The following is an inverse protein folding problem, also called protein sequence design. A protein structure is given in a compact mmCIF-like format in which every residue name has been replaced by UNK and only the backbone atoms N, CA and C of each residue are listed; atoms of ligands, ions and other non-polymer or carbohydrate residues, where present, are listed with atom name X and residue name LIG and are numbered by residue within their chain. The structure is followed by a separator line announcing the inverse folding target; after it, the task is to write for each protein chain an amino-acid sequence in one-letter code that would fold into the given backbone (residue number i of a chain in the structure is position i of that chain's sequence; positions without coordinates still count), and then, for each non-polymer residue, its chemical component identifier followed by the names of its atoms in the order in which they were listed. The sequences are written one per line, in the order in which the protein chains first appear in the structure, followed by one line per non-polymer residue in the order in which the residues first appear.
data_IF_036725332189
#
_entry.id   IF_036725332189
#
_cell.length_a   1.000
_cell.length_b   1.000
_cell.length_c   1.000
_cell.angle_alpha   90.00
_cell.angle_beta   90.00
_cell.angle_gamma   90.00
#
_symmetry.space_group_name_H-M   'P 1'
#
loop_
_entity.id
_entity.type
_entity.pdbx_description
1 polymer ?
#
# COMPACT_ATOMS: atom_id res chain seq x y z
N UNK A 1 36.76 15.04 34.83
CA UNK A 1 36.07 15.20 33.68
C UNK A 1 34.75 14.21 33.08
N UNK A 2 33.01 14.56 33.72
CA UNK A 2 32.53 13.95 33.09
C UNK A 2 31.39 14.41 32.44
N UNK A 3 31.36 13.80 31.12
CA UNK A 3 30.54 13.88 29.95
C UNK A 3 28.81 14.08 30.24
N UNK A 4 28.11 14.99 30.30
CA UNK A 4 26.56 14.85 30.25
C UNK A 4 25.97 13.62 30.01
N UNK A 5 25.02 13.76 30.73
CA UNK A 5 23.48 12.47 30.31
C UNK A 5 23.33 12.73 28.94
N UNK A 6 22.97 11.78 28.40
CA UNK A 6 22.00 11.67 27.28
C UNK A 6 20.77 11.65 27.76
N UNK A 7 19.74 12.58 27.93
CA UNK A 7 18.68 12.94 28.19
C UNK A 7 18.08 12.33 27.15
N UNK A 8 17.71 10.77 27.14
CA UNK A 8 17.16 10.27 26.13
C UNK A 8 15.69 10.57 26.03
N UNK A 9 15.17 11.80 26.01
CA UNK A 9 13.74 12.01 25.55
C UNK A 9 12.64 10.53 24.92
N UNK A 10 11.93 10.01 25.79
CA UNK A 10 11.72 8.93 25.43
C UNK A 10 10.48 9.49 24.25
N UNK A 11 10.46 9.02 23.47
CA UNK A 11 9.04 9.39 22.39
C UNK A 11 7.38 9.08 23.27
N UNK A 12 6.82 10.32 23.63
CA UNK A 12 5.59 9.84 23.74
C UNK A 12 5.19 9.36 22.95
N UNK A 13 4.85 7.32 23.33
CA UNK A 13 4.48 6.16 22.59
C UNK A 13 3.27 6.16 22.44
N UNK A 14 1.89 7.02 22.26
CA UNK A 14 0.44 6.31 21.87
C UNK A 14 0.11 7.81 20.69
N UNK A 15 0.35 8.59 21.42
CA UNK A 15 -0.24 9.58 20.01
C UNK A 15 0.74 9.41 18.70
N UNK A 16 1.64 9.35 18.69
CA UNK A 16 1.91 9.08 17.22
C UNK A 16 1.52 7.68 16.28
N UNK A 17 1.19 6.65 17.50
CA UNK A 17 0.73 5.28 16.83
C UNK A 17 -0.26 5.14 16.26
N UNK A 18 -1.56 6.29 16.87
CA UNK A 18 -2.78 6.10 15.78
C UNK A 18 -2.62 7.15 14.82
N UNK A 19 -1.92 8.55 14.43
CA UNK A 19 -1.65 9.22 13.87
C UNK A 19 -0.85 8.33 12.48
N UNK A 20 -0.29 7.51 12.50
CA UNK A 20 0.04 6.61 11.90
C UNK A 20 -0.90 5.49 11.26
N UNK A 21 -1.54 5.33 11.60
CA UNK A 21 -2.25 4.41 11.34
C UNK A 21 -3.40 4.80 10.87
N UNK A 22 -3.82 6.05 10.61
CA UNK A 22 -5.01 6.79 10.33
C UNK A 22 -4.65 7.09 8.86
N UNK A 23 -3.38 7.47 8.92
CA UNK A 23 -2.22 8.01 7.63
C UNK A 23 -2.28 6.84 6.90
N UNK A 24 -2.27 5.42 7.28
CA UNK A 24 -2.14 4.41 6.18
C UNK A 24 -3.36 4.02 6.26
N UNK A 25 -4.56 4.18 7.07
CA UNK A 25 -5.58 3.62 6.82
C UNK A 25 -6.20 4.75 5.56
N UNK A 26 -6.39 6.26 5.62
CA UNK A 26 -6.28 6.78 4.20
C UNK A 26 -5.60 7.17 3.05
N UNK A 27 -4.37 6.23 3.21
CA UNK A 27 -3.45 5.91 2.37
C UNK A 27 -4.45 4.72 1.49
N UNK A 28 -5.00 3.51 2.52
CA UNK A 28 -5.42 2.76 1.54
C UNK A 28 -7.22 2.96 1.10
N UNK A 29 -7.37 3.56 1.37
CA UNK A 29 -9.37 4.11 1.42
C UNK A 29 -9.39 3.66 -0.05
N UNK A 30 -8.43 4.04 -1.14
CA UNK A 30 -9.38 3.49 -2.48
C UNK A 30 -9.00 1.96 -2.73
N UNK A 31 -8.20 1.37 -2.34
CA UNK A 31 -8.47 -0.21 -2.38
C UNK A 31 -9.35 -0.78 -1.46
N UNK A 32 -10.05 -0.02 -0.52
CA UNK A 32 -10.94 -0.57 0.47
C UNK A 32 -12.05 -0.38 0.05
N UNK A 33 -12.54 0.90 -0.92
CA UNK A 33 -13.36 1.11 -1.29
C UNK A 33 -13.95 0.35 -2.70
N UNK A 34 -12.54 0.71 -3.53
CA UNK A 34 -12.99 -0.57 -4.27
C UNK A 34 -13.02 -1.91 -4.11
N UNK A 35 -12.26 -2.50 -3.24
CA UNK A 35 -12.59 -4.24 -2.89
C UNK A 35 -14.26 -4.37 -1.91
N UNK A 36 -13.88 -3.37 -1.72
CA UNK A 36 -15.54 -3.56 -0.60
C UNK A 36 -16.84 -3.38 -2.03
N UNK A 37 -17.13 -2.28 -2.72
CA UNK A 37 -17.94 -2.03 -3.69
C UNK A 37 -17.28 -3.81 -4.74
N UNK A 38 -16.70 -3.84 -5.23
CA UNK A 38 -16.41 -5.32 -5.68
C UNK A 38 -16.88 -6.56 -5.07
N UNK A 39 -16.81 -6.76 -3.82
CA UNK A 39 -17.31 -7.55 -2.80
C UNK A 39 -18.94 -7.75 -2.81
N UNK A 40 -19.17 -6.96 -2.24
CA UNK A 40 -20.98 -6.30 -2.67
C UNK A 40 -21.57 -6.25 -4.23
N UNK A 41 -21.01 -6.21 -4.77
CA UNK A 41 -21.87 -6.78 -6.54
C UNK A 41 -20.12 -7.33 -7.56
N UNK A 42 -19.96 -8.90 -6.89
CA UNK A 42 -19.40 -9.91 -7.47
C UNK A 42 -19.39 -9.66 -9.17
N UNK A 43 -20.59 -9.93 -9.73
CA UNK A 43 -21.13 -9.81 -10.84
C UNK A 43 -20.86 -8.59 -11.53
N UNK A 44 -20.96 -7.05 -10.89
CA UNK A 44 -20.03 -6.29 -11.66
C UNK A 44 -18.82 -6.78 -11.63
N UNK A 45 -18.02 -6.86 -10.93
CA UNK A 45 -16.76 -7.50 -10.79
C UNK A 45 -15.68 -7.85 -11.85
N UNK A 46 -16.84 -9.05 -12.24
CA UNK A 46 -16.25 -10.37 -12.97
C UNK A 46 -17.00 -9.29 -14.40
N UNK A 47 -17.72 -8.44 -14.68
CA UNK A 47 -17.94 -7.59 -16.11
C UNK A 47 -16.90 -6.78 -16.19
N UNK A 48 -16.33 -6.30 -14.86
CA UNK A 48 -15.29 -5.35 -15.23
C UNK A 48 -13.84 -6.24 -16.00
N UNK A 49 -14.14 -7.30 -15.48
CA UNK A 49 -12.70 -8.05 -15.63
C UNK A 49 -12.66 -8.66 -17.53
N UNK A 50 -14.09 -9.15 -17.56
CA UNK A 50 -14.63 -8.72 -19.23
C UNK A 50 -14.64 -7.32 -20.09
N UNK A 51 -14.66 -6.40 -19.48
CA UNK A 51 -14.60 -5.19 -20.30
C UNK A 51 -12.87 -4.91 -20.23
N UNK A 52 -12.08 -5.56 -19.62
CA UNK A 52 -10.84 -5.07 -20.22
C UNK A 52 -9.65 -6.32 -20.63
N UNK A 53 -10.96 -7.07 -20.95
CA UNK A 53 -10.27 -8.31 -21.43
C UNK A 53 -9.54 -9.30 -20.53
N UNK A 54 -9.49 -9.98 -19.38
CA UNK A 54 -8.88 -10.45 -18.49
C UNK A 54 -9.83 -12.06 -18.30
N UNK A 55 -8.87 -12.56 -18.42
CA UNK A 55 -9.38 -13.68 -18.09
C UNK A 55 -8.52 -14.88 -17.31
N UNK A 56 -8.69 -16.06 -16.45
CA UNK A 56 -10.39 -16.39 -16.20
C UNK A 56 -10.86 -15.08 -15.20
N UNK A 57 -12.14 -14.85 -15.49
CA UNK A 57 -12.50 -13.31 -15.19
C UNK A 57 -13.05 -13.82 -13.70
N UNK A 58 -14.22 -14.57 -13.25
CA UNK A 58 -14.09 -14.59 -11.90
C UNK A 58 -13.44 -15.11 -10.88
N UNK A 59 -12.10 -15.66 -11.25
CA UNK A 59 -11.07 -16.14 -10.31
C UNK A 59 -10.08 -14.94 -10.14
N UNK A 60 -9.93 -13.79 -11.38
CA UNK A 60 -9.38 -12.58 -11.19
C UNK A 60 -9.62 -11.72 -10.60
N UNK A 61 -11.14 -11.68 -10.75
CA UNK A 61 -12.14 -11.13 -9.42
C UNK A 61 -11.71 -10.57 -8.26
N UNK A 62 -12.23 -12.10 -7.92
CA UNK A 62 -11.97 -12.57 -6.48
C UNK A 62 -10.16 -11.97 -5.76
N UNK A 63 -9.40 -12.37 -7.23
CA UNK A 63 -7.94 -12.18 -6.38
C UNK A 63 -7.83 -10.80 -6.25
N UNK A 64 -8.49 -9.82 -7.10
CA UNK A 64 -8.68 -8.43 -6.66
C UNK A 64 -9.12 -8.39 -5.71
N UNK A 65 -9.96 -8.15 -5.22
CA UNK A 65 -11.45 -8.40 -3.85
C UNK A 65 -10.32 -8.44 -2.40
N UNK A 66 -9.52 -10.20 -2.77
CA UNK A 66 -8.95 -11.03 -1.33
C UNK A 66 -8.35 -9.46 -1.57
N UNK A 67 -7.08 -9.53 -2.44
CA UNK A 67 -5.56 -8.89 -2.83
C UNK A 67 -5.82 -7.01 -1.94
N UNK A 68 -6.73 -6.30 -2.16
CA UNK A 68 -6.95 -4.82 -2.06
C UNK A 68 -7.49 -4.79 -0.97
N UNK A 69 -8.71 -6.06 0.05
CA UNK A 69 -9.21 -5.76 1.03
C UNK A 69 -7.60 -6.57 2.11
N UNK A 70 -7.00 -7.73 1.87
CA UNK A 70 -5.78 -7.91 2.33
C UNK A 70 -4.97 -7.09 2.93
N UNK A 71 -4.09 -7.00 1.43
CA UNK A 71 -3.12 -5.71 1.40
C UNK A 71 -3.45 -5.15 2.52
N UNK A 72 -4.68 -3.98 1.85
CA UNK A 72 -5.10 -3.01 2.81
C UNK A 72 -5.08 -3.34 4.63
N UNK A 73 -5.40 -4.56 5.16
CA UNK A 73 -5.57 -5.00 6.59
C UNK A 73 -3.82 -5.22 7.13
N UNK A 74 -2.99 -5.91 5.92
CA UNK A 74 -1.66 -5.80 6.31
C UNK A 74 -1.09 -4.57 6.51
N UNK A 75 -1.37 -3.94 5.37
CA UNK A 75 -0.48 -2.17 5.70
C UNK A 75 -0.96 -1.58 7.34
N UNK A 76 -1.93 -1.73 6.99
CA UNK A 76 -2.96 -0.76 8.37
C UNK A 76 -2.28 -1.44 10.11
N UNK A 77 -2.40 -3.03 9.74
CA UNK A 77 -1.98 -4.24 11.19
C UNK A 77 -0.70 -4.15 11.24
N UNK A 78 0.47 -3.99 10.00
CA UNK A 78 1.32 -3.65 10.30
C UNK A 78 2.20 -5.21 10.47
N UNK A 79 1.75 -6.32 10.70
CA UNK A 79 2.39 -7.22 11.14
C UNK A 79 3.36 -7.58 9.56
N UNK A 80 2.79 -7.54 8.53
CA UNK A 80 3.66 -7.56 6.94
C UNK A 80 3.32 -6.42 6.06
N UNK A 81 3.45 -5.50 6.28
CA UNK A 81 3.22 -4.36 5.92
C UNK A 81 3.88 -4.15 4.86
N UNK A 82 5.37 -4.15 4.74
CA UNK A 82 6.20 -3.70 3.28
C UNK A 82 5.60 -4.98 2.48
N UNK A 83 5.03 -6.51 2.44
CA UNK A 83 4.20 -7.20 1.92
C UNK A 83 3.33 -6.27 0.67
N UNK A 84 2.24 -6.13 2.16
CA UNK A 84 0.76 -5.93 1.71
C UNK A 84 1.19 -4.32 0.89
N UNK A 85 2.42 -3.47 0.84
CA UNK A 85 2.46 -2.19 0.53
C UNK A 85 3.07 -2.66 -0.53
N UNK A 86 4.27 -3.59 -1.08
CA UNK A 86 4.31 -3.97 -2.51
C UNK A 86 3.17 -4.77 -3.56
N UNK A 87 2.66 -5.21 -2.80
CA UNK A 87 1.80 -5.68 -3.35
C UNK A 87 0.71 -4.46 -4.07
N UNK A 88 0.40 -3.73 -2.95
CA UNK A 88 -1.04 -2.08 -3.75
C UNK A 88 -0.15 -1.06 -4.49
N UNK A 89 1.17 -1.41 -4.93
CA UNK A 89 2.00 -0.87 -5.35
C UNK A 89 2.15 -1.31 -6.53
N UNK A 90 1.96 -2.61 -6.76
CA UNK A 90 2.37 -3.54 -8.45
C UNK A 90 1.08 -3.46 -8.74
N UNK A 91 -0.19 -3.78 -7.93
CA UNK A 91 -1.49 -3.47 -8.57
C UNK A 91 -1.97 -2.18 -9.04
N UNK A 92 -1.66 -1.48 -7.99
CA UNK A 92 -2.08 -0.16 -8.98
C UNK A 92 -1.38 0.58 -10.18
N UNK A 93 -0.37 0.01 -10.19
CA UNK A 93 0.64 0.01 -11.33
C UNK A 93 0.13 -0.57 -12.70
N UNK A 94 -0.01 -2.23 -12.12
CA UNK A 94 -0.72 -2.87 -13.22
C UNK A 94 -2.24 -2.37 -13.52
N UNK A 95 -3.38 -2.47 -12.47
CA UNK A 95 -4.55 -1.94 -13.00
C UNK A 95 -4.42 -0.12 -13.55
N UNK A 96 -3.61 0.51 -13.15
CA UNK A 96 -3.45 1.62 -14.33
C UNK A 96 -2.96 1.76 -15.41
N UNK A 97 -2.51 0.88 -15.69
CA UNK A 97 -1.55 0.85 -17.23
C UNK A 97 -2.86 0.02 -17.71
N UNK A 98 -3.63 -1.07 -17.31
CA UNK A 98 -4.72 -1.13 -18.43
C UNK A 98 -5.98 -0.45 -18.37
N UNK A 99 -6.33 0.25 -16.83
CA UNK A 99 -7.48 0.91 -17.26
C UNK A 99 -7.37 2.70 -17.83
N UNK A 100 -6.67 3.02 -17.13
CA UNK A 100 -6.26 4.69 -17.80
C UNK A 100 -5.03 4.87 -18.24
N UNK A 101 -5.33 3.93 -19.89
CA UNK A 101 -4.49 4.13 -21.00
C UNK A 101 -4.97 5.68 -21.78
N UNK A 102 -4.70 6.82 -21.36
CA UNK A 102 -4.81 8.08 -21.77
C UNK A 102 -4.38 8.40 -22.95
N UNK A 103 -3.42 7.27 -23.43
CA UNK A 103 -2.47 6.89 -25.01
C UNK A 103 -3.54 7.20 -26.04
N UNK A 104 -4.50 6.42 -25.64
CA UNK A 104 -5.82 5.46 -26.68
C UNK A 104 -6.73 6.47 -26.87
N UNK A 105 -7.04 7.53 -25.97
CA UNK A 105 -8.48 8.69 -25.76
C UNK A 105 -8.21 10.10 -26.49
N UNK A 106 -8.76 10.23 -27.37
CA UNK A 106 -8.93 11.57 -28.57
C UNK A 106 -9.91 12.46 -27.72
N UNK A 107 -9.71 14.02 -28.07
CA UNK A 107 -10.72 14.58 -27.10
C UNK A 107 -11.16 15.27 -25.60
N UNK A 108 -12.02 15.94 -25.22
CA UNK A 108 -11.92 16.44 -23.98
C UNK A 108 -11.33 15.50 -22.72
N UNK A 109 -12.11 14.07 -23.28
CA UNK A 109 -11.94 13.22 -21.94
C UNK A 109 -10.69 12.75 -22.06
N UNK A 110 -9.49 12.91 -22.53
CA UNK A 110 -8.14 12.43 -22.78
C UNK A 110 -7.65 13.12 -21.14
N UNK A 111 -7.39 14.52 -20.86
CA UNK A 111 -7.05 14.99 -19.82
C UNK A 111 -7.33 14.54 -18.28
N UNK A 112 -8.48 13.84 -19.07
CA UNK A 112 -9.22 13.69 -17.45
C UNK A 112 -8.24 12.21 -17.10
N UNK A 113 -8.81 11.38 -18.34
CA UNK A 113 -7.53 10.04 -17.40
C UNK A 113 -6.16 10.01 -17.76
N UNK A 114 -5.91 11.02 -18.10
CA UNK A 114 -4.20 11.60 -17.90
C UNK A 114 -3.95 11.65 -16.72
N UNK A 115 -4.97 12.90 -15.76
CA UNK A 115 -4.37 12.97 -14.63
C UNK A 115 -4.47 11.96 -13.46
N UNK A 116 -6.01 11.05 -13.72
CA UNK A 116 -6.12 9.89 -13.05
C UNK A 116 -5.16 8.95 -13.20
N UNK A 117 -4.24 8.56 -14.52
CA UNK A 117 -3.08 7.76 -14.27
C UNK A 117 -1.83 7.85 -14.14
N UNK A 118 -1.30 9.79 -13.30
CA UNK A 118 -0.32 10.11 -12.74
C UNK A 118 -1.03 9.99 -11.32
N UNK A 119 -2.03 10.49 -11.07
CA UNK A 119 -2.66 10.20 -9.38
C UNK A 119 -2.28 8.92 -8.66
N UNK A 120 -2.23 7.68 -9.72
CA UNK A 120 -2.35 6.54 -9.72
C UNK A 120 -1.03 5.92 -9.38
N UNK A 121 -0.09 6.60 -9.88
CA UNK A 121 1.44 6.57 -10.40
C UNK A 121 2.66 6.99 -8.62
N UNK A 122 1.48 8.26 -8.56
CA UNK A 122 1.93 8.72 -7.17
C UNK A 122 1.73 7.84 -6.21
N UNK A 123 0.39 7.21 -6.06
CA UNK A 123 -0.12 6.38 -5.34
C UNK A 123 0.37 4.92 -5.07
N UNK A 124 1.58 4.71 -6.15
CA UNK A 124 2.05 3.34 -6.03
C UNK A 124 3.41 3.99 -5.17
N UNK A 125 3.80 5.18 -5.65
CA UNK A 125 5.23 5.80 -5.24
C UNK A 125 5.30 5.58 -3.48
N UNK A 126 3.77 6.21 -3.08
CA UNK A 126 3.57 6.42 -1.74
C UNK A 126 3.54 4.95 -1.03
N UNK A 127 3.14 3.75 -1.50
CA UNK A 127 3.16 2.59 -1.31
C UNK A 127 4.98 1.90 -1.25
N UNK A 128 5.54 2.11 -2.30
CA UNK A 128 7.05 1.81 -2.33
C UNK A 128 7.90 2.70 -1.47
N UNK A 129 7.52 3.47 -1.05
CA UNK A 129 7.84 4.38 0.34
C UNK A 129 7.41 3.52 1.78
N UNK A 130 6.64 3.54 1.99
CA UNK A 130 5.61 2.51 2.75
C UNK A 130 6.72 1.48 2.78
N UNK A 131 7.15 0.70 2.17
CA UNK A 131 7.63 -0.59 1.85
C UNK A 131 9.03 -1.00 2.93
N UNK A 132 9.71 0.51 1.64
CA UNK A 132 10.87 0.54 2.09
C UNK A 132 11.06 1.31 3.52
N UNK A 133 10.32 1.94 4.14
CA UNK A 133 10.49 2.49 5.56
C UNK A 133 10.63 1.07 6.24
N UNK A 134 9.65 0.53 6.13
CA UNK A 134 8.79 -0.85 7.04
C UNK A 134 10.34 -1.89 7.10
N UNK A 135 10.98 -2.30 6.22
CA UNK A 135 11.90 -2.77 5.74
C UNK A 135 12.87 -2.14 6.80
N UNK A 136 13.28 -1.42 6.50
CA UNK A 136 14.51 -0.20 7.23
C UNK A 136 14.25 -0.59 8.73
N UNK A 137 13.18 -0.43 9.10
CA UNK A 137 12.79 -0.31 10.55
C UNK A 137 13.36 -1.44 10.99
N UNK A 138 12.31 -2.39 10.53
CA UNK A 138 13.16 -4.22 10.34
C UNK A 138 14.25 -4.06 10.45
N UNK A 139 15.51 -3.69 9.65
CA UNK A 139 16.89 -3.72 9.88
C UNK A 139 17.28 -3.26 10.69
N UNK A 140 17.15 -2.25 10.98
CA UNK A 140 17.54 -1.43 12.37
C UNK A 140 17.58 -2.41 13.58
N UNK A 141 16.14 -2.85 13.92
CA UNK A 141 16.02 -3.86 14.98
C UNK A 141 16.64 -4.96 15.26
N UNK A 142 16.90 -5.47 13.82
CA UNK A 142 17.61 -6.92 13.69
C UNK A 142 19.07 -6.35 14.51
N UNK A 143 19.67 -5.22 13.62
CA UNK A 143 21.35 -4.79 14.18
C UNK A 143 21.36 -4.51 15.48
N UNK A 144 20.57 -3.91 16.28
CA UNK A 144 20.39 -3.75 17.36
C UNK A 144 20.58 -4.68 18.05
N UNK A 145 19.71 -5.96 18.03
CA UNK A 145 19.82 -6.88 18.64
C UNK A 145 20.90 -8.20 18.31
N UNK A 146 21.34 -8.12 16.96
CA UNK A 146 22.63 -8.65 16.94
C UNK A 146 23.99 -7.95 17.72
N UNK A 147 23.70 -6.67 17.86
CA UNK A 147 25.13 -6.07 18.74
C UNK A 147 25.05 -5.85 20.21
N UNK A 148 24.00 -6.73 20.58
CA UNK A 148 23.55 -6.57 22.06
C UNK A 148 24.25 -8.07 22.46
N UNK A 149 23.89 -9.04 21.79
CA UNK A 149 24.41 -10.56 22.03
C UNK A 149 25.60 -10.56 22.00
N UNK A 150 26.51 -9.80 20.73
CA UNK A 150 27.70 -10.29 20.80
C UNK A 150 28.25 -9.59 22.30
N UNK A 151 28.25 -8.54 22.67
CA UNK A 151 28.73 -7.83 23.94
C UNK A 151 28.76 -8.80 25.63
N UNK A 152 27.76 -9.52 25.47
CA UNK A 152 27.36 -11.02 26.37
C UNK A 152 28.50 -11.73 26.65
N UNK A 153 29.68 -12.31 25.54
CA UNK A 153 30.12 -12.64 25.36
C UNK A 153 32.02 -12.20 24.99
#
# INVERSE_FOLDING_TARGET
MAFPQRIYLQPAASGTGLVVRLCLLLLCAAYLQGGIEKALDFPGAVAEMRHFGLAPEAPLALAVIVGELGASVLVVGGWWRWLGALYLAGFTLMANLVANRFWEIEGPARRMVENGFFEHLGLAGAFLLVAWLDLRARGAAREAGSGAGRRVL
#
